data_IF_541751841177
#
_entry.id   IF_541751841177
#
_cell.length_a   1.000
_cell.length_b   1.000
_cell.length_c   1.000
_cell.angle_alpha   90.00
_cell.angle_beta   90.00
_cell.angle_gamma   90.00
#
_symmetry.space_group_name_H-M   'P 1'
#
loop_
_entity.id
_entity.type
_entity.pdbx_description
1 polymer ?
#
# COMPACT_ATOMS: atom_id res chain seq x y z
N UNK A 1 -6.59 4.20 2.25
CA UNK A 1 -7.37 5.36 2.15
C UNK A 1 -8.18 5.81 3.50
N UNK A 2 -9.79 4.95 3.21
CA UNK A 2 -10.43 5.55 4.11
C UNK A 2 -10.49 5.08 5.30
N UNK A 3 -9.91 4.01 5.39
CA UNK A 3 -9.56 3.54 6.92
C UNK A 3 -8.20 4.49 7.82
N UNK A 4 -7.96 4.92 7.07
CA UNK A 4 -6.58 5.73 7.48
C UNK A 4 -7.35 6.96 7.89
N UNK A 5 -8.04 7.91 6.99
CA UNK A 5 -9.13 8.89 7.41
C UNK A 5 -9.75 8.60 8.94
N UNK A 6 -10.66 7.48 8.85
CA UNK A 6 -11.28 6.79 10.16
C UNK A 6 -10.63 7.46 11.42
N UNK A 7 -9.28 6.66 11.18
CA UNK A 7 -8.64 6.07 12.18
C UNK A 7 -7.89 7.37 13.05
N UNK A 8 -7.32 8.49 12.00
CA UNK A 8 -6.60 9.79 12.40
C UNK A 8 -7.85 10.33 13.07
N UNK A 9 -9.32 10.59 12.35
CA UNK A 9 -10.79 10.89 13.17
C UNK A 9 -10.80 10.99 14.69
N UNK A 10 -10.69 9.56 14.70
CA UNK A 10 -10.72 8.47 16.05
C UNK A 10 -9.90 8.72 17.08
N UNK A 11 -8.81 8.99 16.86
CA UNK A 11 -7.28 9.55 17.41
C UNK A 11 -7.56 10.94 17.50
N UNK A 12 -8.12 12.05 16.94
CA UNK A 12 -7.67 13.24 16.98
C UNK A 12 -9.32 13.61 18.07
N UNK A 13 -10.68 12.89 17.66
CA UNK A 13 -11.31 12.79 18.97
C UNK A 13 -10.96 12.94 20.42
N UNK A 14 -10.04 11.75 20.29
CA UNK A 14 -9.75 11.54 21.67
C UNK A 14 -9.11 12.54 22.74
N UNK A 15 -10.18 12.47 23.60
CA UNK A 15 -9.36 13.86 24.75
C UNK A 15 -7.90 13.78 25.28
N UNK A 16 -7.38 12.41 24.70
CA UNK A 16 -5.62 12.61 25.22
C UNK A 16 -4.74 12.85 23.75
N UNK A 17 -5.13 14.00 22.91
CA UNK A 17 -4.70 13.77 21.64
C UNK A 17 -2.95 14.30 21.55
N UNK A 18 -2.77 15.06 23.10
CA UNK A 18 -0.94 15.67 22.96
C UNK A 18 -0.65 14.42 23.10
N UNK A 19 -0.80 13.12 23.28
CA UNK A 19 -0.01 11.72 23.73
C UNK A 19 0.99 11.60 22.68
N UNK A 20 2.53 11.00 22.74
CA UNK A 20 3.03 10.59 22.11
C UNK A 20 2.12 9.27 20.93
N UNK A 21 1.90 8.67 20.94
CA UNK A 21 0.79 7.70 20.79
C UNK A 21 -0.12 8.05 19.70
N UNK A 22 -0.81 9.22 19.56
CA UNK A 22 -1.66 9.90 19.24
C UNK A 22 -0.90 10.57 17.67
N UNK A 23 -0.40 11.25 18.06
CA UNK A 23 1.03 12.04 17.22
C UNK A 23 1.60 10.60 16.38
N UNK A 24 1.81 9.38 17.08
CA UNK A 24 2.60 7.99 15.76
C UNK A 24 1.44 7.77 14.92
N UNK A 25 -0.19 7.54 15.64
CA UNK A 25 -0.96 7.16 14.61
C UNK A 25 -1.16 8.27 14.00
N UNK A 26 -1.47 9.02 13.96
CA UNK A 26 -1.47 10.62 12.67
C UNK A 26 -0.60 10.56 12.06
N UNK A 27 0.64 10.38 12.09
CA UNK A 27 1.62 10.20 11.31
C UNK A 27 1.70 9.61 10.38
N UNK A 28 1.10 8.09 10.84
CA UNK A 28 1.35 6.93 10.06
C UNK A 28 -0.29 6.66 9.00
N UNK A 29 -1.19 7.90 9.37
CA UNK A 29 -2.68 7.57 8.59
C UNK A 29 -2.56 8.62 7.55
N UNK A 30 -1.64 10.26 8.18
CA UNK A 30 -1.33 11.13 7.03
C UNK A 30 -0.46 10.47 6.26
N UNK A 31 0.59 9.84 6.30
CA UNK A 31 1.79 9.78 5.29
C UNK A 31 0.93 8.80 4.55
N UNK A 32 -0.40 7.69 5.70
CA UNK A 32 -0.72 6.47 4.28
C UNK A 32 -1.51 7.07 3.26
N UNK A 33 -2.19 8.00 3.83
CA UNK A 33 -3.05 8.64 2.58
C UNK A 33 -2.67 9.29 1.71
N UNK A 34 -1.52 10.42 1.70
CA UNK A 34 -0.48 10.59 0.90
C UNK A 34 -0.07 9.70 0.01
N UNK A 35 0.67 9.10 0.36
CA UNK A 35 1.10 8.19 -0.33
C UNK A 35 0.16 6.98 -1.16
N UNK A 36 -0.29 6.57 -0.12
CA UNK A 36 -1.78 6.26 -1.47
C UNK A 36 -2.15 6.88 -2.50
N UNK A 37 -2.41 8.24 -2.39
CA UNK A 37 -3.51 9.17 -2.74
C UNK A 37 -2.48 9.66 -4.15
N UNK A 38 -0.96 10.02 -3.52
CA UNK A 38 -0.48 9.68 -4.88
C UNK A 38 -0.11 8.83 -5.64
N UNK A 39 -0.15 7.16 -5.09
CA UNK A 39 0.02 6.39 -6.24
C UNK A 39 -1.50 6.22 -7.02
N UNK A 40 -2.45 6.92 -6.26
CA UNK A 40 -3.59 6.48 -6.90
C UNK A 40 -3.74 7.42 -8.33
N UNK A 41 -3.36 9.11 -8.12
CA UNK A 41 -3.12 9.89 -9.22
C UNK A 41 -1.86 9.13 -10.31
N UNK A 42 -1.54 8.30 -9.89
CA UNK A 42 -0.17 7.96 -10.44
C UNK A 42 -0.73 6.80 -11.59
N UNK A 43 -1.64 5.59 -11.27
CA UNK A 43 -2.48 5.48 -11.73
C UNK A 43 -3.45 5.70 -12.91
N UNK A 44 -4.05 6.53 -12.27
CA UNK A 44 -5.21 7.31 -13.09
C UNK A 44 -4.40 8.31 -14.41
N UNK A 45 -3.38 8.86 -14.16
CA UNK A 45 -2.67 9.26 -15.04
C UNK A 45 -1.40 8.49 -16.17
N UNK A 46 -1.97 6.77 -15.78
CA UNK A 46 -1.12 6.02 -16.27
C UNK A 46 0.26 6.53 -16.93
N UNK A 47 1.31 7.19 -15.67
CA UNK A 47 2.25 7.28 -15.67
C UNK A 47 3.00 6.30 -15.01
N UNK A 48 2.62 5.55 -14.61
CA UNK A 48 3.03 4.07 -14.81
C UNK A 48 3.26 3.31 -15.65
N UNK A 49 2.45 3.39 -16.36
CA UNK A 49 2.44 2.87 -17.73
C UNK A 49 3.38 3.10 -18.66
N UNK A 50 4.01 4.43 -18.41
CA UNK A 50 5.11 4.88 -19.28
C UNK A 50 6.91 4.76 -18.42
N UNK A 51 6.71 4.03 -17.46
CA UNK A 51 7.68 3.68 -17.15
C UNK A 51 8.04 2.36 -16.81
N UNK A 52 8.25 1.56 -17.86
CA UNK A 52 8.26 0.30 -17.81
C UNK A 52 9.91 -0.06 -17.11
N UNK A 53 10.56 0.56 -16.74
CA UNK A 53 12.00 -0.01 -16.50
C UNK A 53 12.06 -0.67 -15.01
N UNK A 54 11.11 0.02 -14.77
CA UNK A 54 11.08 -0.18 -12.72
C UNK A 54 9.94 -0.91 -12.55
N UNK A 55 10.40 -2.14 -11.96
CA UNK A 55 9.92 -3.60 -11.62
C UNK A 55 8.12 -2.89 -10.52
N UNK A 56 7.39 -2.75 -10.82
CA UNK A 56 6.34 -1.54 -10.12
C UNK A 56 5.60 -2.30 -8.79
N UNK A 57 5.39 -4.05 -9.65
CA UNK A 57 5.24 -4.76 -8.46
C UNK A 57 5.55 -4.62 -7.36
N UNK A 58 7.16 -4.54 -7.32
CA UNK A 58 8.03 -4.83 -6.28
C UNK A 58 7.84 -3.94 -4.99
N UNK A 59 7.70 -2.29 -6.00
CA UNK A 59 7.61 -1.20 -4.97
C UNK A 59 6.32 -1.14 -4.28
N UNK A 60 4.82 -1.54 -4.89
CA UNK A 60 3.96 -1.22 -4.69
C UNK A 60 3.70 -2.55 -3.19
N UNK A 61 4.91 -3.65 -3.28
CA UNK A 61 4.77 -4.74 -2.27
C UNK A 61 5.41 -4.34 -1.31
N UNK A 62 6.42 -3.55 -1.62
CA UNK A 62 7.86 -2.91 0.13
C UNK A 62 6.74 -2.14 0.39
N UNK A 63 5.64 -0.93 -0.75
CA UNK A 63 4.86 0.00 0.31
C UNK A 63 3.88 -0.55 1.60
N UNK A 64 3.15 -1.65 0.15
CA UNK A 64 1.63 -2.35 1.50
C UNK A 64 2.47 -2.80 2.54
N UNK A 65 3.79 -3.88 2.36
CA UNK A 65 4.43 -4.19 3.74
C UNK A 65 4.74 -3.71 4.78
N UNK A 66 5.47 -2.51 4.90
CA UNK A 66 5.91 -1.31 5.07
C UNK A 66 4.91 -0.84 6.07
N UNK A 67 3.24 -0.29 5.09
CA UNK A 67 2.44 0.20 5.78
C UNK A 67 1.46 -0.81 7.16
N UNK A 68 1.76 -2.20 6.56
CA UNK A 68 1.06 -3.14 7.50
C UNK A 68 1.89 -2.78 8.80
N UNK A 69 3.41 -3.27 8.76
CA UNK A 69 4.16 -3.03 9.86
C UNK A 69 3.73 -1.57 10.30
N UNK A 70 3.86 -0.01 10.42
CA UNK A 70 3.30 0.87 10.78
C UNK A 70 2.31 0.70 11.32
N UNK A 71 0.81 0.40 11.02
CA UNK A 71 -0.52 -0.28 11.54
C UNK A 71 -0.57 -0.87 12.18
N UNK A 72 0.39 -2.05 12.22
CA UNK A 72 0.58 -2.85 13.52
C UNK A 72 0.93 -2.29 14.78
N UNK A 73 2.31 -1.71 14.62
CA UNK A 73 2.66 -0.99 15.72
C UNK A 73 2.01 0.42 16.37
N UNK A 74 1.32 1.14 15.69
CA UNK A 74 0.21 1.93 15.73
C UNK A 74 -0.84 1.66 16.39
N UNK A 75 -1.64 0.70 15.65
CA UNK A 75 -2.45 0.33 16.53
C UNK A 75 -2.52 -0.72 17.82
N UNK A 76 -1.23 -1.11 17.76
CA UNK A 76 -1.05 -2.03 19.05
C UNK A 76 -0.92 -0.44 20.29
N UNK A 77 -0.03 0.30 20.03
CA UNK A 77 0.17 1.45 20.61
C UNK A 77 -1.28 2.23 21.75
N UNK A 78 -2.48 2.20 20.45
CA UNK A 78 -3.68 3.02 20.58
C UNK A 78 -4.51 1.59 21.61
N UNK A 79 -4.41 0.34 21.42
CA UNK A 79 -4.64 -0.51 21.80
C UNK A 79 -4.55 -0.90 23.27
N UNK A 80 -2.84 -0.17 23.71
CA UNK A 80 -3.12 -0.73 25.34
C UNK A 80 -3.50 0.38 25.87
N UNK A 81 -4.64 1.51 25.40
CA UNK A 81 -5.37 2.29 25.96
C UNK A 81 -6.51 2.83 26.00
N UNK A 82 -7.04 1.21 24.98
CA UNK A 82 -8.47 1.11 24.60
C UNK A 82 -9.00 0.47 25.45
N UNK A 83 -8.61 -0.24 26.46
CA UNK A 83 -9.66 -0.33 27.59
C UNK A 83 -9.94 0.90 28.82
N UNK A 84 -9.29 2.25 28.61
CA UNK A 84 -9.83 3.44 29.56
C UNK A 84 -10.50 4.60 28.73
N UNK A 85 -10.49 4.35 27.36
CA UNK A 85 -11.48 5.24 26.65
C UNK A 85 -11.63 4.59 25.10
N UNK A 86 -12.83 4.52 25.42
CA UNK A 86 -13.75 3.82 24.23
C UNK A 86 -13.25 4.18 22.53
N UNK A 87 -12.87 5.62 22.66
CA UNK A 87 -12.19 6.08 21.24
C UNK A 87 -10.34 5.62 21.28
N UNK A 88 -10.20 5.76 22.22
CA UNK A 88 -8.73 4.76 21.35
C UNK A 88 -8.78 3.18 20.99
N UNK A 89 -9.73 2.56 21.47
CA UNK A 89 -10.21 1.34 21.42
C UNK A 89 -10.48 1.59 19.71
N UNK A 90 -11.97 2.74 19.14
CA UNK A 90 -12.35 2.77 17.73
C UNK A 90 -11.32 2.70 16.84
N UNK A 91 -9.89 4.00 17.65
CA UNK A 91 -9.21 4.00 16.63
C UNK A 91 -7.96 3.02 16.48
N UNK A 92 -8.07 2.03 17.64
CA UNK A 92 -7.13 0.61 17.07
C UNK A 92 -7.65 0.11 16.63
N UNK A 93 -8.85 -0.28 17.01
CA UNK A 93 -9.90 -1.30 15.81
C UNK A 93 -10.17 -0.59 14.45
N UNK A 94 -10.16 0.54 13.95
CA UNK A 94 -9.68 0.91 12.29
C UNK A 94 -8.55 0.89 12.19
N UNK A 95 -7.37 0.87 12.82
CA UNK A 95 -6.00 0.53 12.29
C UNK A 95 -5.78 -1.21 12.59
N UNK A 96 -6.29 -1.34 13.38
CA UNK A 96 -6.43 -2.92 12.91
C UNK A 96 -6.59 -3.84 11.47
N UNK A 97 -7.88 -2.88 11.10
CA UNK A 97 -8.69 -3.51 9.88
C UNK A 97 -7.93 -2.68 9.05
N UNK A 98 -7.43 -1.28 9.04
CA UNK A 98 -6.22 -0.90 7.74
C UNK A 98 -5.29 -1.86 8.09
N UNK A 99 -4.15 -2.18 8.80
CA UNK A 99 -3.19 -3.18 8.62
C UNK A 99 -3.69 -4.35 8.07
N UNK A 100 -4.89 -5.16 8.75
CA UNK A 100 -5.30 -6.13 7.47
C UNK A 100 -5.54 -5.89 5.90
N UNK A 101 -6.07 -5.11 5.66
CA UNK A 101 -5.97 -4.27 4.42
C UNK A 101 -4.85 -4.41 3.59
N UNK A 102 -4.19 -3.57 4.23
CA UNK A 102 -2.75 -3.41 3.78
C UNK A 102 -2.26 -5.14 3.50
N UNK A 103 -2.39 -6.18 4.57
CA UNK A 103 -1.66 -7.10 4.75
C UNK A 103 -2.12 -8.09 3.75
N UNK A 104 -3.20 -7.59 3.29
CA UNK A 104 -3.74 -8.75 2.29
C UNK A 104 -4.03 -8.19 1.02
N UNK A 105 -3.23 -7.10 0.74
CA UNK A 105 -3.14 -6.40 -0.47
C UNK A 105 -1.31 -6.63 -0.67
N UNK A 106 -1.18 -6.76 -0.01
CA UNK A 106 0.52 -6.78 0.14
C UNK A 106 0.78 -9.12 -0.61
N UNK A 107 -0.70 -9.78 0.11
CA UNK A 107 -0.45 -11.46 0.00
C UNK A 107 -0.38 -11.60 -1.46
N UNK A 108 -2.16 -10.66 -2.07
CA UNK A 108 -1.73 -10.45 -3.74
C UNK A 108 -0.72 -10.09 -4.40
N UNK A 109 -0.06 -8.86 -3.87
CA UNK A 109 1.20 -8.67 -4.91
C UNK A 109 2.25 -9.79 -4.56
N UNK A 110 2.17 -10.25 -3.48
CA UNK A 110 3.42 -11.31 -3.41
C UNK A 110 3.45 -12.82 -4.24
N UNK A 111 1.95 -12.88 -4.37
CA UNK A 111 1.27 -13.66 -5.03
C UNK A 111 1.48 -13.27 -6.69
N UNK A 112 1.09 -12.14 -7.17
CA UNK A 112 1.11 -12.36 -8.40
C UNK A 112 2.85 -11.87 -8.96
N UNK A 113 3.66 -11.48 -7.74
CA UNK A 113 5.09 -11.37 -7.88
C UNK A 113 5.40 -12.96 -8.41
N UNK A 114 4.97 -13.86 -7.94
CA UNK A 114 5.68 -15.22 -7.75
C UNK A 114 4.88 -16.31 -8.91
N UNK A 115 3.56 -15.25 -9.55
CA UNK A 115 2.91 -16.07 -10.79
C UNK A 115 3.47 -15.38 -11.97
N UNK A 116 4.51 -14.44 -11.74
CA UNK A 116 4.88 -13.76 -12.80
C UNK A 116 4.63 -12.20 -13.40
N UNK A 117 3.07 -12.23 -12.78
CA UNK A 117 2.28 -11.49 -13.43
C UNK A 117 3.02 -9.63 -13.27
N UNK A 118 2.67 -9.02 -14.44
CA UNK A 118 3.05 -7.81 -14.63
C UNK A 118 2.11 -6.70 -14.12
N UNK A 119 2.57 -6.37 -13.63
CA UNK A 119 1.27 -4.96 -12.86
C UNK A 119 0.69 -4.46 -14.05
N UNK A 120 0.77 -5.04 -14.80
CA UNK A 120 -0.09 -4.02 -15.59
C UNK A 120 -0.02 -4.70 -17.00
N UNK A 121 -0.95 -5.71 -17.74
CA UNK A 121 -1.40 -5.99 -18.62
C UNK A 121 -0.19 -7.09 -19.42
N UNK A 122 -0.76 -7.98 -20.26
CA UNK A 122 -0.35 -8.96 -20.56
C UNK A 122 0.94 -8.19 -22.11
N UNK A 123 2.20 -8.57 -21.82
CA UNK A 123 3.65 -7.75 -22.80
C UNK A 123 3.21 -8.61 -23.83
N UNK A 124 2.02 -8.10 -24.88
CA UNK A 124 2.14 -8.46 -26.15
C UNK A 124 3.39 -8.29 -27.01
N UNK A 125 4.30 -9.34 -26.71
CA UNK A 125 5.46 -9.61 -27.29
C UNK A 125 5.30 -9.91 -28.79
N UNK A 126 4.93 -9.03 -29.16
CA UNK A 126 4.76 -9.14 -31.11
C UNK A 126 6.50 -9.66 -30.95
N UNK A 127 5.87 -11.07 -31.08
CA UNK A 127 7.17 -12.06 -31.83
C UNK A 127 7.42 -11.43 -33.50
N UNK A 128 8.27 -10.20 -33.63
CA UNK A 128 8.70 -9.99 -34.68
C UNK A 128 9.45 -10.93 -35.27
N UNK A 129 8.72 -11.86 -35.64
CA UNK A 129 9.30 -12.98 -36.65
C UNK A 129 10.96 -12.69 -37.37
N UNK A 130 11.73 -13.18 -36.80
CA UNK A 130 12.58 -13.16 -37.53
C UNK A 130 13.22 -13.96 -38.53
N UNK A 131 11.97 -13.72 -39.88
CA UNK A 131 12.49 -14.13 -40.69
C UNK A 131 13.70 -13.00 -41.55
N UNK A 132 14.45 -13.07 -40.82
CA UNK A 132 15.58 -12.71 -41.70
C UNK A 132 16.18 -13.86 -42.21
N UNK A 133 15.83 -14.01 -43.41
CA UNK A 133 16.68 -14.28 -44.98
C UNK A 133 17.99 -14.57 -44.87
N UNK A 134 18.30 -15.73 -45.16
CA UNK A 134 19.66 -16.25 -44.79
C UNK A 134 19.93 -16.11 -46.40
N UNK A 135 20.84 -15.40 -46.76
CA UNK A 135 21.33 -14.96 -48.28
C UNK A 135 22.56 -16.14 -48.23
N UNK A 136 22.36 -17.27 -48.66
CA UNK A 136 23.29 -17.99 -49.86
C UNK A 136 23.84 -18.98 -49.00
N UNK A 137 22.83 -20.78 -49.58
CA UNK A 137 24.06 -21.73 -49.55
C UNK A 137 23.48 -22.62 -50.69
N UNK A 138 24.45 -21.88 -51.98
CA UNK A 138 25.15 -22.77 -53.24
C UNK A 138 24.15 -22.94 -54.26
#
# INVERSE_FOLDING_TARGET
MFLDILGYICVMVSADNSHSRANWFGFVSMTGFWVTGILLVFYLMHIIEKFHMVPWIKVEFGYTALWTFFYLTAASACAAWGGYYAAWAAAAFFGFCAMIAYGVDAFFKFKGMRGGEIAQGERNIEVVGDNLQSPGAY
#
